data_IF_517909220609
#
_entry.id   IF_517909220609
#
_cell.length_a   1.000
_cell.length_b   1.000
_cell.length_c   1.000
_cell.angle_alpha   90.00
_cell.angle_beta   90.00
_cell.angle_gamma   90.00
#
_symmetry.space_group_name_H-M   'P 1'
#
loop_
_entity.id
_entity.type
_entity.pdbx_description
1 polymer ?
#
# COMPACT_ATOMS: atom_id res chain seq x y z
N UNK A 1 7.28 23.37 10.14
CA UNK A 1 7.41 22.30 9.15
C UNK A 1 6.36 22.06 8.15
N UNK A 2 5.05 22.33 8.15
CA UNK A 2 4.51 21.77 7.52
C UNK A 2 4.54 22.18 6.12
N UNK A 3 4.86 23.74 5.77
CA UNK A 3 5.49 24.01 4.53
C UNK A 3 6.10 23.70 3.61
N UNK A 4 6.79 22.91 3.97
CA UNK A 4 7.83 21.68 3.40
C UNK A 4 7.77 20.59 2.88
N UNK A 5 6.62 20.11 3.82
CA UNK A 5 6.62 19.11 3.70
C UNK A 5 6.04 18.39 2.48
N UNK A 6 5.88 17.85 1.59
CA UNK A 6 5.11 17.35 0.84
C UNK A 6 4.49 15.35 0.99
N UNK A 7 2.71 15.53 0.80
CA UNK A 7 2.57 14.01 0.60
C UNK A 7 2.33 13.38 -1.01
N UNK A 8 2.84 12.03 -1.18
CA UNK A 8 2.70 11.94 -2.32
C UNK A 8 1.09 11.16 -2.48
N UNK A 9 0.37 11.74 -3.31
CA UNK A 9 -1.42 11.42 -3.26
C UNK A 9 -1.69 10.29 -3.34
N UNK A 10 -0.72 9.06 -3.59
CA UNK A 10 -1.04 7.49 -3.10
C UNK A 10 -1.19 7.18 -2.04
N UNK A 11 -1.21 8.37 -0.99
CA UNK A 11 -1.08 7.97 0.56
C UNK A 11 -2.83 8.31 0.97
N UNK A 12 -3.24 9.22 0.19
CA UNK A 12 -4.99 10.20 0.17
C UNK A 12 -5.66 9.02 -1.02
N UNK A 13 -7.48 8.67 -0.06
CA UNK A 13 -8.40 8.21 -0.65
C UNK A 13 -9.08 8.95 -1.60
N UNK A 14 -8.12 10.11 -2.44
CA UNK A 14 -8.98 10.86 -3.32
C UNK A 14 -8.83 10.81 -4.92
N UNK A 15 -9.31 9.85 -5.43
CA UNK A 15 -9.16 9.35 -6.90
C UNK A 15 -8.74 10.54 -8.07
N UNK A 16 -9.49 11.91 -7.65
CA UNK A 16 -8.71 13.41 -8.39
C UNK A 16 -7.41 13.51 -8.24
N UNK A 17 -6.89 13.22 -7.26
CA UNK A 17 -5.39 13.40 -7.46
C UNK A 17 -4.27 12.23 -8.36
N UNK A 18 -5.00 11.72 -9.28
CA UNK A 18 -4.41 10.96 -10.54
C UNK A 18 -2.77 11.57 -11.04
N UNK A 19 -2.23 12.68 -11.12
CA UNK A 19 -0.91 13.33 -11.14
C UNK A 19 -0.10 13.11 -10.56
N UNK A 20 0.73 12.76 -10.58
CA UNK A 20 2.02 12.12 -9.82
C UNK A 20 2.39 13.25 -9.21
N UNK A 21 2.07 14.28 -8.68
CA UNK A 21 2.77 15.55 -7.81
C UNK A 21 2.25 14.80 -6.94
N UNK A 22 3.47 15.12 -5.70
CA UNK A 22 3.42 15.27 -4.49
C UNK A 22 2.64 16.86 -4.36
N UNK A 23 1.33 16.52 -3.14
CA UNK A 23 0.64 17.72 -3.12
C UNK A 23 1.36 18.24 -1.45
N UNK A 24 1.36 19.42 -0.85
CA UNK A 24 1.84 19.83 0.01
C UNK A 24 1.07 19.74 1.20
N UNK A 25 1.65 19.09 1.90
CA UNK A 25 0.64 18.88 3.06
C UNK A 25 -0.16 19.73 3.92
N UNK A 26 0.22 20.56 3.62
CA UNK A 26 -0.57 21.88 4.34
C UNK A 26 -2.37 22.08 2.82
N UNK A 27 -1.62 21.32 1.83
CA UNK A 27 -2.91 21.47 1.08
C UNK A 27 -4.49 20.82 1.25
N UNK A 28 -4.07 19.98 2.31
CA UNK A 28 -4.62 18.81 2.79
C UNK A 28 -5.89 19.41 3.48
N UNK A 29 -5.52 20.64 4.41
CA UNK A 29 -6.87 21.25 5.23
C UNK A 29 -7.18 22.66 4.75
N UNK A 30 -8.59 22.67 4.73
CA UNK A 30 -9.50 23.62 4.44
C UNK A 30 -9.26 24.81 5.55
N UNK A 31 -9.16 24.71 7.02
CA UNK A 31 -9.33 25.66 7.67
C UNK A 31 -8.25 25.28 8.84
N UNK A 32 -6.82 26.10 8.07
CA UNK A 32 -5.74 26.28 9.08
C UNK A 32 -5.61 27.29 9.54
N UNK A 33 -5.46 27.26 11.05
CA UNK A 33 -5.06 28.27 12.38
C UNK A 33 -3.74 27.76 13.30
N UNK A 34 -2.59 27.91 12.25
CA UNK A 34 -1.31 27.50 12.94
C UNK A 34 -0.55 28.88 13.28
N UNK A 35 -0.80 29.11 14.73
CA UNK A 35 -0.33 30.71 15.10
C UNK A 35 0.04 30.61 16.61
N UNK A 36 0.86 31.12 17.31
CA UNK A 36 0.69 31.43 19.00
C UNK A 36 -0.56 31.30 19.19
N UNK A 37 -0.84 31.06 20.20
CA UNK A 37 -2.50 31.59 21.07
C UNK A 37 -3.45 30.86 21.79
N UNK A 38 -4.00 30.72 22.11
CA UNK A 38 -5.20 29.98 22.89
C UNK A 38 -6.42 29.27 21.88
N UNK A 39 -6.29 27.72 22.70
CA UNK A 39 -6.48 26.62 21.56
C UNK A 39 -8.22 27.21 21.29
N UNK A 40 -8.98 28.09 22.19
CA UNK A 40 -10.30 28.15 22.14
C UNK A 40 -10.24 29.33 21.15
N UNK A 41 -9.64 30.74 20.95
CA UNK A 41 -9.59 30.67 19.87
C UNK A 41 -9.34 30.76 18.77
N UNK A 42 -8.10 29.49 18.48
CA UNK A 42 -8.15 28.79 16.79
C UNK A 42 -10.19 28.41 16.99
N UNK A 43 -10.48 27.48 17.97
CA UNK A 43 -11.48 26.24 17.43
C UNK A 43 -12.64 27.53 16.73
N UNK A 44 -12.76 29.09 17.52
CA UNK A 44 -13.71 29.79 17.26
C UNK A 44 -13.82 30.31 15.14
N UNK A 45 -12.63 30.69 15.60
CA UNK A 45 -12.20 30.70 13.84
C UNK A 45 -12.49 29.47 13.23
N UNK A 46 -12.29 28.48 13.50
CA UNK A 46 -12.57 27.19 12.53
C UNK A 46 -13.76 27.22 12.76
N UNK A 47 -14.99 27.22 13.68
CA UNK A 47 -15.95 27.44 14.03
C UNK A 47 -16.90 28.32 12.65
N UNK A 48 -16.08 29.51 12.87
CA UNK A 48 -16.96 30.72 11.94
C UNK A 48 -16.65 30.42 10.60
N UNK A 49 -15.14 30.13 10.05
CA UNK A 49 -14.80 29.83 8.99
C UNK A 49 -15.42 28.00 8.21
N UNK A 50 -15.95 27.31 9.12
CA UNK A 50 -16.26 26.03 8.29
C UNK A 50 -17.85 26.28 9.11
N UNK A 51 -18.53 26.45 9.80
CA UNK A 51 -19.81 26.66 10.29
C UNK A 51 -19.93 25.48 10.75
N UNK A 52 -19.08 24.39 11.21
CA UNK A 52 -19.18 23.00 11.93
C UNK A 52 -19.78 23.74 13.70
N UNK A 53 -20.81 22.76 14.28
CA UNK A 53 -20.86 23.26 15.56
C UNK A 53 -19.66 22.50 16.14
N UNK A 54 -19.18 22.89 17.40
CA UNK A 54 -18.36 22.68 18.48
C UNK A 54 -18.31 21.33 18.56
N UNK A 55 -19.63 20.51 19.35
CA UNK A 55 -19.96 19.47 19.52
C UNK A 55 -19.73 18.48 18.37
N UNK A 56 -19.51 18.56 17.05
CA UNK A 56 -19.35 18.28 16.43
C UNK A 56 -17.83 17.94 15.93
N UNK A 57 -17.07 18.23 16.71
CA UNK A 57 -15.45 18.57 15.96
C UNK A 57 -14.60 17.65 16.90
N UNK A 58 -13.83 17.28 16.59
CA UNK A 58 -12.38 16.18 17.30
C UNK A 58 -11.54 17.11 17.23
N UNK A 59 -10.81 17.56 19.23
CA UNK A 59 -9.35 17.67 18.64
C UNK A 59 -8.45 17.07 19.75
N UNK A 60 -7.39 16.62 19.15
CA UNK A 60 -5.96 15.96 19.59
C UNK A 60 -4.98 16.84 20.00
N UNK A 61 -5.13 17.04 21.21
CA UNK A 61 -3.28 17.53 21.76
C UNK A 61 -2.61 16.77 22.85
N UNK A 62 -1.45 16.64 22.88
CA UNK A 62 -0.70 16.97 23.73
C UNK A 62 -0.38 17.37 25.21
N UNK A 63 -0.98 18.79 25.35
CA UNK A 63 -0.98 19.76 26.46
C UNK A 63 -2.46 19.45 27.01
N UNK A 64 -2.55 18.76 28.34
CA UNK A 64 -3.42 18.59 29.32
C UNK A 64 -4.53 19.95 29.17
N UNK A 65 -3.60 21.33 29.20
CA UNK A 65 -3.94 22.65 29.61
C UNK A 65 -5.10 22.56 28.41
N UNK A 66 -5.07 22.65 27.12
CA UNK A 66 -5.68 22.91 26.37
C UNK A 66 -7.55 21.99 25.98
N UNK A 67 -7.62 21.35 27.40
CA UNK A 67 -8.82 20.88 27.55
C UNK A 67 -10.25 21.80 27.88
N UNK A 68 -9.72 23.20 27.99
CA UNK A 68 -10.57 24.01 28.38
C UNK A 68 -11.47 24.51 26.98
N UNK A 69 -11.18 23.92 25.62
CA UNK A 69 -12.03 23.68 24.51
C UNK A 69 -13.08 23.49 24.72
N UNK A 70 -12.99 21.87 25.24
CA UNK A 70 -13.94 20.92 25.60
C UNK A 70 -15.14 21.55 26.42
N UNK A 71 -14.04 21.95 27.99
CA UNK A 71 -15.30 22.77 28.96
C UNK A 71 -16.27 24.19 28.81
N UNK A 72 -15.29 24.73 27.47
CA UNK A 72 -15.53 26.14 27.50
C UNK A 72 -16.85 25.92 26.10
N UNK A 73 -16.50 24.94 24.73
CA UNK A 73 -16.80 25.23 23.95
C UNK A 73 -17.41 23.81 23.21
N UNK A 74 -17.21 22.47 23.87
CA UNK A 74 -18.41 21.59 23.72
C UNK A 74 -17.68 20.71 22.58
N UNK A 75 -16.29 20.94 22.03
CA UNK A 75 -15.21 20.16 21.63
C UNK A 75 -15.30 18.83 21.94
N UNK A 76 -15.05 17.65 21.04
CA UNK A 76 -14.45 16.67 22.06
C UNK A 76 -13.49 16.35 21.63
N UNK A 77 -12.35 16.82 23.38
CA UNK A 77 -10.99 16.90 23.54
C UNK A 77 -10.26 15.35 23.88
N UNK A 78 -9.33 14.65 23.05
CA UNK A 78 -8.27 13.42 23.50
C UNK A 78 -6.70 14.10 23.84
N UNK A 79 -6.44 13.98 24.91
CA UNK A 79 -5.32 13.88 24.85
C UNK A 79 -4.41 13.03 24.55
N UNK A 80 -3.55 13.02 23.75
CA UNK A 80 -2.34 12.26 22.85
C UNK A 80 -0.68 12.33 23.68
N UNK A 81 -0.54 11.37 24.36
CA UNK A 81 0.62 12.03 25.35
C UNK A 81 1.98 11.26 24.73
N UNK A 82 2.01 10.56 23.74
CA UNK A 82 3.49 9.99 23.27
C UNK A 82 2.86 10.00 21.46
N UNK A 83 2.58 11.15 20.94
CA UNK A 83 2.70 11.97 19.84
C UNK A 83 1.35 10.57 18.65
N UNK A 84 0.99 11.29 17.92
CA UNK A 84 -0.55 10.99 17.12
C UNK A 84 -0.69 9.47 16.44
N UNK A 85 -0.79 8.10 17.10
CA UNK A 85 -1.14 6.90 16.47
C UNK A 85 -2.67 7.19 16.10
N UNK A 86 -2.65 6.13 14.80
CA UNK A 86 -3.94 5.60 14.49
C UNK A 86 -5.14 5.37 15.37
N UNK A 87 -4.81 4.50 16.68
CA UNK A 87 -5.50 3.86 17.31
C UNK A 87 -5.57 5.24 18.44
N UNK A 88 -5.40 6.35 18.70
CA UNK A 88 -5.40 7.22 19.40
C UNK A 88 -6.68 8.06 18.28
N UNK A 89 -6.30 7.74 16.91
CA UNK A 89 -7.43 8.76 16.16
C UNK A 89 -8.63 7.66 15.83
N UNK A 90 -8.52 6.44 16.08
CA UNK A 90 -9.86 5.39 16.14
C UNK A 90 -10.76 5.87 17.69
N UNK A 91 -9.51 5.78 19.05
CA UNK A 91 -10.49 6.22 19.77
C UNK A 91 -11.00 7.32 20.26
N UNK A 92 -10.57 8.26 19.42
CA UNK A 92 -11.00 9.43 20.18
C UNK A 92 -12.54 9.72 19.00
N UNK A 93 -11.93 8.77 17.54
CA UNK A 93 -13.77 9.23 16.84
C UNK A 93 -14.67 8.11 17.56
N UNK A 94 -14.52 7.01 18.25
CA UNK A 94 -15.44 6.21 19.04
C UNK A 94 -15.74 6.87 20.39
N UNK A 95 -14.90 7.82 21.01
CA UNK A 95 -15.39 8.56 21.93
C UNK A 95 -16.27 9.82 21.89
N UNK A 96 -15.90 10.39 20.73
CA UNK A 96 -17.10 10.87 19.71
C UNK A 96 -18.21 10.88 19.70
N UNK A 97 -18.13 9.76 19.04
CA UNK A 97 -19.29 8.77 18.25
C UNK A 97 -20.49 8.44 19.37
N UNK A 98 -19.73 7.66 20.44
CA UNK A 98 -20.81 7.41 21.52
C UNK A 98 -21.04 8.69 22.57
N UNK A 99 -20.63 10.42 22.73
CA UNK A 99 -21.23 11.14 23.05
C UNK A 99 -22.81 11.43 21.78
N UNK A 100 -22.50 11.76 21.22
CA UNK A 100 -23.40 12.09 19.61
C UNK A 100 -24.59 10.72 19.87
N UNK A 101 -24.42 9.96 20.79
CA UNK A 101 -25.37 8.57 20.63
C UNK A 101 -25.63 7.99 19.20
N UNK A 102 -24.57 7.95 18.85
CA UNK A 102 -24.12 7.62 16.85
C UNK A 102 -24.06 6.04 17.51
N UNK A 103 -25.28 5.09 17.57
CA UNK A 103 -24.93 3.83 17.57
C UNK A 103 -24.57 3.03 16.39
N UNK A 104 -24.11 1.36 15.92
CA UNK A 104 -24.28 0.81 14.84
C UNK A 104 -24.93 0.51 14.24
N UNK A 105 -26.47 0.57 14.52
CA UNK A 105 -27.53 0.68 14.04
C UNK A 105 -27.76 2.32 12.67
N UNK A 106 -27.15 3.49 13.22
CA UNK A 106 -27.41 4.69 12.20
C UNK A 106 -26.46 4.60 10.79
N UNK A 107 -25.89 3.31 10.75
CA UNK A 107 -24.82 2.96 9.45
C UNK A 107 -25.92 3.06 8.39
N UNK A 108 -27.31 2.16 8.35
CA UNK A 108 -27.67 2.14 7.36
C UNK A 108 -28.78 3.44 7.36
N UNK A 109 -28.96 3.85 7.43
CA UNK A 109 -29.91 5.46 7.27
C UNK A 109 -29.11 6.29 6.88
N UNK A 110 -28.00 6.63 7.57
CA UNK A 110 -26.98 7.61 7.02
C UNK A 110 -26.15 7.75 5.53
N UNK A 111 -26.15 6.42 5.02
CA UNK A 111 -25.67 5.52 3.76
C UNK A 111 -26.83 5.88 3.14
N UNK A 112 -28.01 5.44 3.14
CA UNK A 112 -29.68 5.73 2.55
C UNK A 112 -29.43 7.37 2.54
N UNK A 113 -29.33 8.36 2.72
CA UNK A 113 -29.57 9.50 3.00
C UNK A 113 -28.70 10.37 2.26
N UNK A 114 -27.43 9.90 2.43
CA UNK A 114 -26.07 10.38 1.22
C UNK A 114 -26.44 9.95 -0.25
N UNK A 115 -26.41 8.69 -0.11
CA UNK A 115 -26.96 8.33 -1.76
C UNK A 115 -28.20 8.89 -2.57
N UNK A 116 -29.18 9.19 -1.64
CA UNK A 116 -30.38 9.91 -1.74
C UNK A 116 -30.17 11.26 -1.80
N UNK A 117 -29.40 11.79 -1.24
CA UNK A 117 -28.63 13.66 -1.87
C UNK A 117 -27.92 13.49 -3.41
N UNK A 118 -27.28 12.61 -3.01
CA UNK A 118 -26.33 12.18 -4.60
C UNK A 118 -27.25 11.74 -5.68
N UNK A 119 -28.61 11.35 -5.63
CA UNK A 119 -29.07 10.91 -6.65
C UNK A 119 -30.17 11.84 -6.68
N UNK A 120 -30.79 12.90 -6.14
CA UNK A 120 -31.47 14.35 -6.19
C UNK A 120 -30.61 15.14 -6.89
N UNK A 121 -29.16 15.32 -6.79
CA UNK A 121 -28.74 16.21 -7.39
C UNK A 121 -28.21 16.01 -8.81
N UNK A 122 -28.95 14.99 -9.40
CA UNK A 122 -28.46 14.89 -10.92
C UNK A 122 -29.50 15.14 -11.75
N UNK A 123 -30.28 16.06 -11.61
CA UNK A 123 -31.44 16.35 -12.58
C UNK A 123 -31.63 18.17 -12.59
N UNK A 124 -30.93 18.71 -13.10
CA UNK A 124 -31.42 20.19 -13.90
C UNK A 124 -30.18 20.40 -15.18
N UNK A 125 -30.74 20.01 -16.54
CA UNK A 125 -30.47 20.19 -17.55
C UNK A 125 -31.57 21.06 -17.86
N UNK A 126 -30.63 22.18 -17.96
CA UNK A 126 -31.72 23.22 -19.27
C UNK A 126 -31.04 23.58 -20.17
N UNK A 127 -31.17 23.58 -21.93
CA UNK A 127 -30.46 23.52 -23.06
C UNK A 127 -31.18 24.95 -23.34
N UNK A 128 -29.99 25.36 -24.83
CA UNK A 128 -29.90 26.21 -25.72
C UNK A 128 -28.70 26.49 -26.21
N UNK A 129 -29.03 26.56 -27.65
CA UNK A 129 -27.65 26.79 -28.80
C UNK A 129 -26.24 26.44 -28.78
N UNK A 130 -26.06 25.84 -29.49
CA UNK A 130 -25.90 25.95 -31.28
C UNK A 130 -25.66 24.70 -32.02
N UNK A 131 -26.06 24.51 -32.89
CA UNK A 131 -25.68 23.32 -34.16
C UNK A 131 -24.52 23.40 -34.54
N UNK A 132 -24.11 22.73 -35.24
CA UNK A 132 -22.76 22.53 -36.04
C UNK A 132 -22.04 22.99 -36.68
N UNK A 133 -20.71 23.98 -37.09
CA UNK A 133 -19.99 24.15 -37.78
C UNK A 133 -18.94 23.03 -38.28
N UNK A 134 -18.31 22.76 -38.97
CA UNK A 134 -17.21 21.97 -39.90
C UNK A 134 -15.88 22.87 -39.22
N UNK A 135 -14.86 22.34 -38.83
CA UNK A 135 -13.53 22.02 -39.16
C UNK A 135 -12.20 21.94 -38.17
N UNK A 136 -11.06 20.93 -38.16
CA UNK A 136 -10.33 21.16 -37.78
C UNK A 136 -10.43 20.54 -36.09
N UNK A 137 -9.70 19.61 -35.71
CA UNK A 137 -8.37 18.94 -36.67
C UNK A 137 -8.35 17.78 -35.38
N UNK A 138 -8.08 16.48 -36.18
CA UNK A 138 -7.47 15.33 -35.89
C UNK A 138 -6.24 15.25 -34.64
N UNK A 139 -6.80 15.42 -33.50
CA UNK A 139 -5.76 14.83 -32.60
C UNK A 139 -6.18 13.34 -31.87
N UNK A 140 -5.26 12.71 -32.62
CA UNK A 140 -5.17 11.19 -32.30
C UNK A 140 -4.84 11.87 -30.03
N UNK A 141 -5.21 10.75 -29.68
CA UNK A 141 -5.55 10.64 -28.38
C UNK A 141 -4.03 10.02 -28.35
N UNK A 142 -2.66 9.98 -27.54
CA UNK A 142 -1.72 8.81 -27.73
C UNK A 142 -2.13 8.07 -26.98
N UNK A 143 -2.51 6.70 -27.94
CA UNK A 143 -2.48 5.31 -27.68
C UNK A 143 -1.67 4.91 -26.51
N UNK A 144 -1.78 5.13 -25.20
CA UNK A 144 -0.49 4.22 -24.55
C UNK A 144 -0.66 2.73 -24.42
N UNK A 145 0.39 1.94 -25.07
CA UNK A 145 0.43 0.72 -25.38
C UNK A 145 0.05 -0.30 -24.02
N UNK A 146 -1.34 -0.81 -24.11
CA UNK A 146 -1.66 -1.82 -23.37
C UNK A 146 -0.47 -3.05 -23.34
N UNK A 147 0.24 -3.05 -22.47
CA UNK A 147 1.02 -4.16 -22.05
C UNK A 147 0.34 -4.87 -21.05
N UNK A 148 -0.10 -5.82 -21.47
CA UNK A 148 -0.99 -7.23 -20.63
C UNK A 148 0.12 -8.25 -20.75
N UNK A 149 0.75 -8.54 -20.00
CA UNK A 149 1.27 -9.92 -20.15
C UNK A 149 0.92 -10.94 -20.07
N UNK A 150 1.60 -11.80 -21.04
CA UNK A 150 0.71 -13.53 -20.78
C UNK A 150 0.57 -13.82 -19.58
N UNK A 151 -0.55 -14.46 -18.61
CA UNK A 151 -0.81 -14.81 -17.49
C UNK A 151 -1.54 -16.08 -17.43
N UNK A 152 -0.90 -17.16 -16.71
CA UNK A 152 -1.31 -18.31 -16.31
C UNK A 152 -1.45 -18.46 -15.01
N UNK A 153 -2.99 -19.05 -15.00
CA UNK A 153 -3.13 -18.78 -12.97
C UNK A 153 -3.95 -20.22 -12.79
N UNK A 154 -3.70 -20.98 -12.02
CA UNK A 154 -4.21 -22.18 -11.67
C UNK A 154 -6.14 -22.11 -11.50
N UNK A 155 -6.90 -22.79 -11.49
CA UNK A 155 -8.24 -22.30 -11.43
C UNK A 155 -9.09 -22.43 -9.91
N UNK A 156 -8.03 -22.94 -8.86
CA UNK A 156 -8.39 -22.32 -7.70
C UNK A 156 -8.07 -21.53 -7.50
N UNK A 157 -7.38 -20.90 -7.56
CA UNK A 157 -6.53 -18.90 -7.15
C UNK A 157 -7.87 -18.17 -7.58
N UNK A 158 -7.65 -17.38 -6.60
CA UNK A 158 -8.70 -16.06 -6.02
C UNK A 158 -8.19 -14.76 -6.32
N UNK A 159 -8.68 -13.54 -7.35
CA UNK A 159 -7.82 -12.90 -7.62
C UNK A 159 -9.36 -11.77 -7.48
N UNK A 160 -8.99 -10.63 -6.88
CA UNK A 160 -9.83 -9.89 -6.67
C UNK A 160 -9.78 -8.83 -8.15
N UNK A 161 -10.93 -8.66 -8.81
CA UNK A 161 -11.51 -7.80 -9.94
C UNK A 161 -10.42 -6.48 -10.12
N UNK A 162 -10.15 -5.71 -9.25
CA UNK A 162 -9.70 -4.51 -9.11
C UNK A 162 -8.04 -4.50 -8.84
N UNK A 163 -7.61 -5.87 -8.82
CA UNK A 163 -6.18 -6.54 -9.09
C UNK A 163 -5.48 -5.90 -10.77
N UNK A 164 -4.48 -5.62 -10.76
CA UNK A 164 -3.53 -4.65 -12.33
C UNK A 164 -2.95 -5.70 -12.54
N UNK A 165 -2.68 -6.14 -13.71
CA UNK A 165 -1.52 -6.90 -14.72
C UNK A 165 -0.88 -6.24 -15.60
N UNK A 166 0.15 -5.94 -15.54
CA UNK A 166 0.77 -4.72 -16.81
C UNK A 166 2.36 -5.44 -16.86
N UNK A 167 2.66 -5.45 -18.02
CA UNK A 167 4.11 -5.68 -18.37
C UNK A 167 4.23 -6.73 -19.73
N UNK A 168 5.58 -7.32 -20.03
CA UNK A 168 5.27 -7.82 -21.64
C UNK A 168 6.28 -9.02 -20.71
N UNK A 169 6.47 -9.57 -19.68
CA UNK A 169 7.06 -11.23 -19.12
C UNK A 169 6.17 -11.75 -19.22
N UNK A 170 5.91 -12.87 -19.25
CA UNK A 170 4.81 -13.75 -18.43
C UNK A 170 4.71 -13.98 -16.77
N UNK A 171 3.19 -13.70 -16.14
CA UNK A 171 2.81 -14.08 -14.83
C UNK A 171 2.74 -15.40 -14.85
N UNK A 172 3.08 -15.99 -13.84
CA UNK A 172 2.64 -18.01 -13.24
C UNK A 172 1.80 -17.18 -11.91
N UNK A 173 0.77 -18.17 -11.69
CA UNK A 173 0.30 -18.08 -10.02
C UNK A 173 -0.42 -19.21 -9.64
N UNK A 174 0.35 -19.76 -9.19
CA UNK A 174 -0.05 -21.12 -8.63
C UNK A 174 -1.27 -21.41 -7.80
N UNK A 175 -1.93 -22.53 -7.17
CA UNK A 175 -3.03 -22.98 -6.68
C UNK A 175 -3.20 -22.11 -5.42
N UNK A 176 -4.60 -22.07 -4.74
CA UNK A 176 -4.56 -21.73 -3.77
C UNK A 176 -4.56 -20.36 -3.38
N UNK A 177 -3.95 -19.65 -4.50
CA UNK A 177 -3.54 -18.44 -4.04
C UNK A 177 -4.72 -17.38 -3.72
N UNK A 178 -4.30 -16.36 -2.61
CA UNK A 178 -5.42 -15.43 -2.99
C UNK A 178 -4.73 -14.04 -3.28
N UNK A 179 -5.23 -13.14 -4.13
CA UNK A 179 -4.45 -11.88 -4.38
C UNK A 179 -5.83 -10.85 -4.14
N UNK A 180 -5.82 -9.71 -3.57
CA UNK A 180 -6.44 -9.05 -2.65
C UNK A 180 -6.67 -7.60 -4.02
N UNK A 181 -7.94 -7.03 -3.47
CA UNK A 181 -8.14 -5.53 -4.00
C UNK A 181 -6.74 -5.03 -4.58
N UNK A 182 -6.49 -4.25 -5.20
CA UNK A 182 -5.85 -2.84 -6.07
C UNK A 182 -4.69 -3.13 -5.74
N UNK A 183 -3.99 -4.32 -5.56
CA UNK A 183 -3.20 -5.04 -6.13
C UNK A 183 -2.10 -5.14 -7.45
N UNK A 184 -1.01 -4.84 -7.56
CA UNK A 184 -0.53 -4.27 -8.95
C UNK A 184 0.64 -5.08 -9.04
N UNK A 185 0.73 -5.92 -10.43
CA UNK A 185 1.78 -6.92 -11.02
C UNK A 185 2.36 -5.91 -12.18
N UNK A 186 4.03 -5.55 -12.04
CA UNK A 186 4.53 -5.35 -12.90
C UNK A 186 5.41 -6.19 -13.37
N UNK A 187 5.02 -6.55 -14.51
CA UNK A 187 6.01 -7.54 -15.56
C UNK A 187 6.74 -7.06 -16.58
N UNK A 188 7.71 -5.77 -16.27
CA UNK A 188 8.42 -5.59 -17.56
C UNK A 188 9.99 -5.70 -17.34
N UNK A 189 10.32 -5.71 -16.05
CA UNK A 189 11.89 -6.17 -16.22
C UNK A 189 12.31 -8.07 -15.97
N UNK A 190 11.11 -8.68 -16.01
CA UNK A 190 11.01 -10.48 -16.08
C UNK A 190 10.29 -10.91 -15.38
N UNK A 191 9.80 -11.90 -15.57
CA UNK A 191 8.93 -12.72 -15.17
C UNK A 191 8.66 -12.82 -13.71
N UNK A 192 6.88 -12.84 -13.45
CA UNK A 192 6.75 -13.13 -12.35
C UNK A 192 6.07 -14.02 -11.34
N UNK A 193 6.70 -15.18 -10.73
CA UNK A 193 5.92 -16.84 -10.19
C UNK A 193 5.81 -16.45 -9.32
N UNK A 194 4.59 -16.83 -9.11
CA UNK A 194 3.68 -16.88 -7.54
C UNK A 194 3.61 -18.42 -7.47
N UNK A 195 3.82 -18.97 -6.83
CA UNK A 195 4.16 -20.08 -5.75
C UNK A 195 2.20 -20.52 -5.57
N UNK A 196 2.35 -21.99 -4.94
CA UNK A 196 0.60 -21.80 -4.03
C UNK A 196 0.14 -21.70 -2.72
N UNK A 197 -0.51 -21.57 -2.73
CA UNK A 197 -1.26 -20.81 -1.13
C UNK A 197 -0.55 -19.69 -0.50
N UNK A 198 -0.08 -18.57 -1.23
CA UNK A 198 -0.09 -17.26 -1.16
C UNK A 198 -0.82 -15.83 -0.91
N UNK A 199 -1.09 -15.37 0.07
CA UNK A 199 -1.83 -14.07 0.35
C UNK A 199 -0.52 -13.26 -0.45
N UNK A 200 -2.10 -12.38 -0.76
CA UNK A 200 -1.15 -10.72 -1.65
C UNK A 200 -2.37 -9.69 -0.91
N UNK A 201 -1.23 -9.23 0.31
CA UNK A 201 -2.49 -8.06 0.45
C UNK A 201 -2.69 -6.82 -0.27
N UNK A 202 -3.78 -6.25 0.06
CA UNK A 202 -3.97 -5.11 -0.50
C UNK A 202 -3.00 -4.37 -1.04
N UNK A 203 -3.31 -3.24 -2.12
CA UNK A 203 -2.39 -2.17 -3.06
C UNK A 203 -1.04 -2.42 -2.47
N UNK A 204 -0.60 -3.78 -2.66
CA UNK A 204 0.50 -4.47 -2.72
C UNK A 204 1.48 -3.79 -4.44
N UNK A 205 2.76 -3.69 -4.87
CA UNK A 205 3.33 -3.82 -5.75
C UNK A 205 4.36 -4.86 -5.47
N UNK A 206 3.98 -5.84 -6.77
CA UNK A 206 5.07 -6.85 -7.18
C UNK A 206 5.73 -6.63 -8.19
N UNK A 207 6.80 -6.51 -8.56
CA UNK A 207 7.79 -6.23 -9.68
C UNK A 207 8.20 -4.72 -9.39
N UNK A 208 7.62 -4.18 -9.05
CA UNK A 208 7.97 -2.65 -8.93
C UNK A 208 9.63 -2.13 -8.59
N UNK A 209 9.86 -0.94 -9.13
CA UNK A 209 9.28 0.11 -9.58
C UNK A 209 9.85 0.16 -11.59
N UNK A 210 9.22 0.26 -12.72
CA UNK A 210 9.31 0.70 -13.77
C UNK A 210 10.71 1.47 -13.46
N UNK A 211 11.84 1.25 -14.31
CA UNK A 211 12.46 2.38 -14.93
C UNK A 211 11.94 3.35 -15.66
N UNK A 212 11.16 4.03 -15.83
CA UNK A 212 11.19 5.14 -17.04
C UNK A 212 12.45 5.05 -17.55
N UNK A 213 12.68 5.34 -18.89
CA UNK A 213 14.30 4.61 -19.40
C UNK A 213 14.51 6.77 -19.54
N UNK A 214 15.42 6.45 -18.11
CA UNK A 214 16.19 7.76 -17.64
C UNK A 214 17.20 7.86 -19.56
N UNK A 215 17.14 9.13 -20.24
CA UNK A 215 17.82 9.38 -21.15
C UNK A 215 19.03 9.85 -21.38
N UNK A 216 19.88 8.20 -21.15
CA UNK A 216 21.42 8.14 -21.41
C UNK A 216 21.58 7.47 -22.74
N UNK A 217 21.64 8.07 -23.75
CA UNK A 217 22.01 7.71 -24.86
C UNK A 217 23.03 7.70 -24.57
N UNK A 218 23.57 6.98 -24.52
CA UNK A 218 25.57 7.27 -24.63
C UNK A 218 25.72 7.88 -26.11
N UNK A 219 26.36 9.39 -26.07
CA UNK A 219 26.23 10.15 -27.72
C UNK A 219 27.10 9.09 -28.58
N UNK A 220 27.01 8.77 -29.89
CA UNK A 220 27.73 8.39 -30.86
C UNK A 220 28.44 8.96 -30.98
N UNK A 221 29.64 9.20 -30.41
CA UNK A 221 30.76 9.82 -31.22
C UNK A 221 31.50 9.19 -32.30
N UNK A 222 31.32 9.51 -33.51
CA UNK A 222 31.52 8.69 -34.52
C UNK A 222 33.29 9.05 -34.58
N UNK A 223 34.43 7.74 -34.53
CA UNK A 223 35.46 7.88 -35.51
C UNK A 223 35.77 6.10 -35.69
N UNK A 224 35.87 6.56 -37.18
CA UNK A 224 35.51 5.36 -37.91
C UNK A 224 36.77 4.66 -37.83
N UNK A 225 37.15 3.29 -38.48
CA UNK A 225 38.24 2.38 -38.83
C UNK A 225 39.68 2.15 -37.89
N UNK A 226 39.64 0.94 -37.22
CA UNK A 226 40.06 -0.13 -37.99
C UNK A 226 40.02 -1.87 -37.23
N UNK A 227 40.64 -2.18 -37.73
CA UNK A 227 40.62 -3.52 -38.70
C UNK A 227 40.98 -4.81 -37.33
N UNK A 228 39.93 -5.67 -37.18
CA UNK A 228 40.63 -7.30 -36.45
C UNK A 228 40.42 -7.60 -35.25
N UNK A 229 39.89 -8.69 -34.74
CA UNK A 229 39.47 -9.80 -33.85
C UNK A 229 38.76 -9.76 -32.45
N UNK A 230 38.26 -10.39 -32.54
CA UNK A 230 37.60 -11.07 -31.43
C UNK A 230 36.87 -9.79 -30.40
N UNK A 231 35.73 -10.02 -30.40
CA UNK A 231 34.54 -9.11 -29.19
C UNK A 231 33.44 -10.80 -28.96
N UNK A 232 33.74 -10.89 -27.87
CA UNK A 232 32.59 -12.06 -27.21
C UNK A 232 31.61 -11.29 -27.23
N UNK A 233 30.57 -11.89 -26.60
CA UNK A 233 29.08 -11.65 -27.33
C UNK A 233 28.83 -10.63 -25.98
N UNK A 234 27.88 -9.57 -25.97
CA UNK A 234 26.86 -8.37 -25.33
C UNK A 234 26.42 -9.31 -24.30
N UNK A 235 27.14 -8.99 -23.01
CA UNK A 235 26.83 -9.77 -21.98
C UNK A 235 24.71 -9.91 -21.88
N UNK A 236 24.53 -11.30 -22.00
CA UNK A 236 23.32 -11.78 -22.04
C UNK A 236 22.34 -10.77 -20.72
N UNK A 237 21.76 -9.83 -20.69
CA UNK A 237 20.73 -9.01 -19.91
C UNK A 237 20.18 -10.50 -18.87
N UNK A 238 20.57 -10.84 -18.05
CA UNK A 238 19.89 -12.06 -16.82
C UNK A 238 18.58 -11.49 -16.85
N UNK A 239 17.23 -11.72 -17.40
CA UNK A 239 16.55 -11.84 -17.19
C UNK A 239 15.98 -12.19 -15.58
N UNK A 240 16.06 -11.95 -14.74
CA UNK A 240 16.15 -12.16 -13.12
C UNK A 240 14.43 -11.89 -13.01
N UNK A 241 13.78 -13.14 -12.55
CA UNK A 241 12.38 -13.63 -12.33
C UNK A 241 11.97 -13.00 -10.71
N UNK A 242 10.84 -12.35 -10.86
CA UNK A 242 10.56 -12.16 -9.25
C UNK A 242 9.61 -13.72 -9.01
N UNK A 243 10.25 -13.74 -7.77
CA UNK A 243 9.61 -15.19 -7.57
C UNK A 243 9.19 -15.29 -5.94
N UNK A 244 8.17 -15.70 -5.79
CA UNK A 244 7.44 -16.02 -4.32
C UNK A 244 7.24 -17.91 -4.33
N UNK A 245 7.61 -17.98 -3.45
CA UNK A 245 7.50 -19.56 -3.40
C UNK A 245 6.09 -19.62 -3.04
N UNK A 246 5.74 -20.98 -2.04
CA UNK A 246 4.36 -21.66 -1.29
C UNK A 246 4.36 -20.73 -0.14
N UNK A 247 3.19 -20.56 0.35
CA UNK A 247 2.58 -20.43 1.21
C UNK A 247 3.31 -18.93 1.75
N UNK A 248 3.63 -17.98 0.87
CA UNK A 248 4.34 -16.68 0.73
C UNK A 248 3.19 -15.84 1.90
N UNK A 249 3.19 -15.05 2.73
CA UNK A 249 1.84 -14.12 3.17
C UNK A 249 2.33 -12.35 2.91
N UNK A 250 1.92 -11.89 2.26
CA UNK A 250 2.49 -10.12 1.95
C UNK A 250 1.19 -9.45 2.39
N UNK A 251 1.79 -8.83 3.59
CA UNK A 251 0.88 -7.97 3.73
C UNK A 251 0.54 -6.67 3.27
N UNK A 252 -0.69 -5.81 3.53
CA UNK A 252 -1.33 -4.79 2.52
C UNK A 252 0.33 -3.72 2.35
N UNK A 253 0.15 -2.83 1.13
CA UNK A 253 1.24 -1.78 1.05
C UNK A 253 2.24 -2.12 1.13
N UNK A 254 2.55 -3.39 0.61
CA UNK A 254 4.30 -3.82 0.63
C UNK A 254 4.58 -3.42 -1.08
N UNK A 255 6.12 -3.46 -0.98
CA UNK A 255 6.67 -2.75 -2.29
C UNK A 255 7.78 -3.92 -2.90
N UNK A 256 7.42 -4.89 -3.51
CA UNK A 256 8.17 -5.50 -3.72
C UNK A 256 9.29 -5.49 -5.41
N UNK A 257 10.21 -5.27 -5.24
CA UNK A 257 11.23 -5.11 -6.78
C UNK A 257 11.36 -6.12 -7.54
N UNK A 258 12.11 -6.00 -8.78
CA UNK A 258 12.02 -6.85 -9.48
C UNK A 258 13.39 -7.82 -9.48
N UNK A 259 12.77 -9.15 -9.39
CA UNK A 259 14.60 -9.94 -9.14
C UNK A 259 14.38 -10.35 -7.63
N UNK A 260 13.19 -9.57 -7.06
CA UNK A 260 13.37 -10.25 -6.17
C UNK A 260 12.60 -12.04 -5.33
N UNK A 261 13.32 -12.59 -4.71
CA UNK A 261 13.08 -13.94 -4.26
C UNK A 261 12.91 -14.74 -2.68
N UNK A 262 11.37 -14.30 -2.78
CA UNK A 262 11.27 -14.96 -1.27
C UNK A 262 10.48 -16.49 -1.17
N UNK A 263 11.19 -17.31 0.00
CA UNK A 263 11.12 -18.84 -0.33
C UNK A 263 9.44 -18.86 0.61
N UNK A 264 9.92 -20.03 0.65
CA UNK A 264 8.38 -20.33 1.07
C UNK A 264 8.15 -20.35 2.66
N UNK A 265 6.85 -20.36 3.15
CA UNK A 265 6.53 -19.91 4.04
C UNK A 265 6.78 -18.55 4.97
N UNK A 266 7.73 -17.35 4.59
CA UNK A 266 8.08 -16.20 4.76
C UNK A 266 6.61 -15.27 4.98
N UNK A 267 7.26 -14.40 5.70
CA UNK A 267 5.98 -13.42 6.39
C UNK A 267 6.84 -12.01 5.50
N UNK A 268 5.79 -11.47 5.13
CA UNK A 268 6.38 -10.07 4.69
C UNK A 268 5.09 -9.17 5.32
N UNK A 269 5.03 -8.27 6.76
CA UNK A 269 4.62 -7.43 7.29
C UNK A 269 4.22 -5.99 6.16
N UNK A 270 3.12 -5.35 6.79
CA UNK A 270 2.06 -4.30 6.21
C UNK A 270 3.61 -3.37 5.85
N UNK A 271 3.54 -2.60 4.69
CA UNK A 271 4.42 -1.64 4.11
C UNK A 271 5.76 -1.75 4.40
N UNK A 272 5.66 -3.14 3.80
CA UNK A 272 7.59 -3.62 3.73
C UNK A 272 7.84 -3.23 2.47
N UNK A 273 9.06 -2.63 2.15
CA UNK A 273 9.73 -2.09 1.04
C UNK A 273 11.12 -3.13 0.86
N UNK A 274 11.23 -4.48 -0.07
CA UNK A 274 12.06 -4.83 -0.87
C UNK A 274 12.63 -4.31 -1.77
N UNK A 275 14.44 -3.94 -1.83
CA UNK A 275 14.91 -3.63 -3.07
C UNK A 275 14.82 -4.65 -4.34
N UNK A 276 15.38 -4.29 -5.03
CA UNK A 276 16.14 -5.48 -6.08
C UNK A 276 16.77 -6.18 -5.90
N UNK A 277 16.27 -7.49 -6.31
CA UNK A 277 17.13 -8.59 -6.20
C UNK A 277 17.11 -9.52 -4.85
N UNK A 278 16.69 -8.82 -3.67
CA UNK A 278 16.40 -9.49 -2.55
C UNK A 278 16.34 -10.58 -2.13
N UNK A 279 16.69 -11.47 -1.66
CA UNK A 279 16.34 -12.90 -0.74
C UNK A 279 15.82 -12.98 0.67
N UNK A 280 14.88 -13.86 0.65
CA UNK A 280 14.08 -13.62 2.02
C UNK A 280 13.88 -14.87 2.10
N UNK A 281 14.74 -15.60 3.21
CA UNK A 281 14.67 -17.26 3.48
C UNK A 281 13.19 -17.56 3.63
N UNK A 282 13.37 -19.22 3.78
CA UNK A 282 12.34 -19.67 4.56
C UNK A 282 12.22 -19.71 5.89
N UNK A 283 10.60 -19.45 5.94
CA UNK A 283 10.20 -19.26 7.31
C UNK A 283 10.60 -17.80 8.00
N UNK A 284 11.09 -16.99 7.27
CA UNK A 284 11.59 -15.49 7.22
C UNK A 284 10.54 -14.75 7.91
N UNK A 285 10.36 -13.69 8.68
CA UNK A 285 9.96 -13.02 9.18
C UNK A 285 10.10 -11.23 8.74
N UNK A 286 9.69 -10.51 7.63
CA UNK A 286 9.99 -8.97 7.65
C UNK A 286 8.41 -8.30 8.21
N UNK A 287 9.12 -7.51 9.49
CA UNK A 287 8.33 -6.98 10.38
C UNK A 287 7.94 -5.57 9.02
N UNK A 288 7.05 -5.17 9.66
CA UNK A 288 6.37 -3.83 9.28
C UNK A 288 7.25 -2.88 8.92
N UNK A 289 7.19 -2.18 7.80
CA UNK A 289 7.88 -0.85 7.57
C UNK A 289 9.10 -0.76 7.23
N UNK A 290 9.82 -2.22 6.97
CA UNK A 290 11.26 -2.46 7.07
C UNK A 290 11.26 -1.83 5.69
N UNK A 291 12.70 -1.35 5.23
CA UNK A 291 13.82 -1.38 4.02
C UNK A 291 14.15 -2.03 4.11
N UNK A 292 14.78 -3.58 3.07
CA UNK A 292 15.59 -3.51 2.73
C UNK A 292 15.76 -3.61 1.46
N UNK A 293 17.63 -3.06 1.26
CA UNK A 293 18.31 -2.49 0.00
C UNK A 293 17.99 -3.67 -0.79
N UNK A 294 18.13 -3.20 -2.17
CA UNK A 294 18.62 -4.27 -3.31
C UNK A 294 20.22 -4.94 -3.35
N UNK A 295 19.58 -5.94 -3.00
CA UNK A 295 20.37 -7.28 -3.26
C UNK A 295 20.67 -7.57 -1.60
N UNK A 296 20.07 -7.57 -0.62
CA UNK A 296 19.59 -7.97 0.83
C UNK A 296 19.22 -9.16 0.71
N UNK A 297 19.99 -9.93 1.92
CA UNK A 297 19.53 -11.11 2.19
C UNK A 297 19.11 -11.39 3.39
N UNK A 298 17.82 -11.89 3.90
CA UNK A 298 17.52 -12.40 4.75
C UNK A 298 17.56 -14.13 4.95
N UNK A 299 18.32 -14.55 5.78
CA UNK A 299 18.41 -15.44 6.46
C UNK A 299 17.44 -16.62 6.71
N UNK A 300 17.20 -18.12 6.10
CA UNK A 300 16.33 -18.81 6.80
C UNK A 300 15.71 -18.43 8.55
N UNK A 301 14.69 -18.49 8.50
CA UNK A 301 14.26 -18.72 9.75
C UNK A 301 14.62 -17.11 10.64
N UNK A 302 14.96 -16.15 9.83
CA UNK A 302 15.42 -15.20 10.72
C UNK A 302 13.90 -14.01 10.69
N UNK A 303 13.49 -13.14 11.97
CA UNK A 303 12.73 -12.04 11.64
C UNK A 303 14.03 -10.82 11.66
N UNK A 304 13.66 -9.95 10.83
CA UNK A 304 13.74 -8.49 10.73
C UNK A 304 12.80 -7.61 10.78
N UNK A 305 13.30 -6.30 11.71
CA UNK A 305 12.83 -5.20 11.77
C UNK A 305 13.32 -3.79 12.30
N UNK A 306 13.22 -3.03 12.39
CA UNK A 306 13.75 -1.40 12.55
C UNK A 306 14.19 -1.00 11.12
N UNK A 307 14.72 -0.61 11.15
CA UNK A 307 15.77 0.26 9.84
C UNK A 307 14.36 1.58 8.96
N UNK A 308 14.16 2.69 9.40
CA UNK A 308 13.37 3.17 9.03
C UNK A 308 14.56 4.54 8.79
N UNK A 309 14.74 4.10 7.81
CA UNK A 309 15.74 5.28 6.75
C UNK A 309 14.89 5.27 5.41
N UNK A 310 14.51 6.65 5.52
CA UNK A 310 14.06 7.86 4.19
C UNK A 310 15.02 7.73 3.09
N UNK A 311 14.78 7.36 1.80
CA UNK A 311 15.61 7.23 0.81
C UNK A 311 15.70 8.84 0.83
N UNK A 312 16.66 9.47 1.17
CA UNK A 312 16.90 10.93 1.27
C UNK A 312 17.76 11.41 2.40
N UNK A 313 18.81 11.49 2.00
CA UNK A 313 19.77 12.22 2.45
C UNK A 313 20.65 12.27 4.03
N UNK A 314 22.54 12.10 3.55
CA UNK A 314 23.11 11.55 4.70
C UNK A 314 23.06 12.00 6.08
N UNK A 315 23.10 11.51 7.11
CA UNK A 315 23.82 11.57 8.14
C UNK A 315 23.87 10.26 9.18
N UNK A 316 25.16 10.08 9.63
CA UNK A 316 26.08 8.71 9.98
C UNK A 316 25.09 8.52 11.55
N UNK A 317 24.05 8.16 11.50
CA UNK A 317 23.64 7.44 12.96
C UNK A 317 22.28 6.87 12.90
N UNK A 318 22.25 5.26 12.51
CA UNK A 318 21.47 4.45 13.33
C UNK A 318 20.03 4.45 13.06
N UNK A 319 19.50 4.12 12.54
CA UNK A 319 18.52 3.04 12.22
C UNK A 319 19.03 2.02 11.50
N UNK A 320 19.36 1.07 12.26
CA UNK A 320 20.33 -0.36 11.52
C UNK A 320 18.99 -0.91 11.49
N UNK A 321 18.82 -2.08 10.58
CA UNK A 321 17.54 -3.53 10.47
C UNK A 321 18.53 -4.14 11.22
N UNK A 322 17.28 -4.63 12.27
CA UNK A 322 17.86 -5.62 13.46
C UNK A 322 17.36 -6.94 12.91
N UNK A 323 18.08 -7.45 13.52
CA UNK A 323 18.07 -9.19 13.01
C UNK A 323 17.87 -10.07 14.32
N UNK A 324 16.97 -11.32 14.18
CA UNK A 324 16.93 -11.99 15.33
C UNK A 324 16.52 -13.53 14.91
N UNK A 325 17.42 -14.44 14.89
CA UNK A 325 17.09 -16.16 14.55
C UNK A 325 15.84 -16.35 15.33
N UNK A 326 15.33 -17.17 14.75
CA UNK A 326 13.79 -17.26 15.20
C UNK A 326 14.30 -19.13 15.87
N UNK A 327 13.33 -19.70 16.80
CA UNK A 327 13.23 -20.72 17.52
C UNK A 327 13.34 -22.10 16.08
N UNK A 328 14.36 -22.83 15.44
CA UNK A 328 14.23 -23.60 14.19
C UNK A 328 14.04 -25.08 15.25
N UNK A 329 13.78 -25.25 15.81
CA UNK A 329 13.44 -26.08 16.40
C UNK A 329 15.06 -27.37 16.76
N UNK A 330 16.04 -26.82 15.99
CA UNK A 330 17.38 -27.86 15.74
C UNK A 330 18.40 -26.81 16.61
N UNK A 331 18.48 -25.98 17.09
CA UNK A 331 19.68 -25.84 17.91
C UNK A 331 19.16 -24.87 19.12
N UNK A 332 19.47 -25.41 20.25
CA UNK A 332 19.63 -24.54 21.87
C UNK A 332 19.81 -25.34 22.98
N UNK A 333 20.94 -26.39 22.95
CA UNK A 333 21.97 -27.46 23.92
C UNK A 333 22.34 -25.76 24.82
N UNK A 334 21.70 -25.42 25.68
CA UNK A 334 22.69 -25.01 27.21
C UNK A 334 21.46 -24.61 28.33
N UNK A 335 20.67 -25.27 28.62
CA UNK A 335 19.64 -25.11 30.48
C UNK A 335 18.60 -25.38 29.49
N UNK A 336 18.28 -26.98 29.77
CA UNK A 336 17.32 -27.85 29.94
C UNK A 336 15.71 -27.02 30.45
N UNK A 337 15.26 -26.28 28.97
CA UNK A 337 13.90 -26.67 28.61
C UNK A 337 13.50 -25.58 27.63
N UNK A 338 13.07 -26.32 26.57
CA UNK A 338 12.28 -26.03 25.35
C UNK A 338 13.10 -26.09 23.73
N UNK A 339 13.02 -27.14 23.57
CA UNK A 339 13.38 -27.75 21.68
C UNK A 339 12.53 -27.99 21.22
N UNK A 340 11.04 -28.22 21.35
CA UNK A 340 10.11 -28.57 20.52
C UNK A 340 9.00 -27.61 19.72
N UNK A 341 8.91 -26.68 20.76
CA UNK A 341 8.13 -25.50 20.72
C UNK A 341 8.35 -24.51 18.88
N UNK A 342 9.04 -24.68 18.43
CA UNK A 342 9.71 -23.53 17.48
C UNK A 342 8.97 -24.16 16.09
N UNK A 343 9.18 -25.42 15.65
CA UNK A 343 8.31 -26.50 14.65
C UNK A 343 6.54 -26.30 14.94
N UNK A 344 6.75 -26.73 16.06
CA UNK A 344 4.95 -26.71 16.60
C UNK A 344 4.18 -25.37 16.24
N UNK A 345 4.89 -24.34 16.53
CA UNK A 345 4.42 -22.71 16.45
C UNK A 345 4.87 -22.90 15.20
N UNK A 346 5.43 -23.00 14.51
CA UNK A 346 5.55 -23.07 12.63
C UNK A 346 4.18 -23.03 11.78
N UNK A 347 4.32 -24.38 12.32
CA UNK A 347 3.10 -25.42 11.61
C UNK A 347 1.74 -24.92 12.47
N UNK A 348 1.41 -24.54 13.21
CA UNK A 348 0.31 -23.56 14.15
C UNK A 348 -0.12 -22.60 13.39
N UNK A 349 1.17 -22.08 13.17
CA UNK A 349 1.17 -20.60 11.92
C UNK A 349 0.71 -21.22 10.84
N UNK A 350 1.48 -21.34 10.22
CA UNK A 350 0.89 -22.48 8.97
C UNK A 350 -0.60 -22.48 8.51
N UNK A 351 -1.09 -23.88 9.87
CA UNK A 351 -2.42 -23.99 9.60
C UNK A 351 -3.54 -22.48 10.07
N UNK A 352 -2.74 -21.81 10.51
CA UNK A 352 -3.47 -19.48 10.68
C UNK A 352 -3.53 -19.32 9.63
N UNK A 353 -2.80 -19.49 8.73
CA UNK A 353 -2.65 -18.87 7.72
C UNK A 353 -3.58 -19.67 6.21
N UNK A 354 -3.46 -20.56 6.57
CA UNK A 354 -4.34 -21.53 5.73
C UNK A 354 -5.96 -21.09 6.02
N UNK A 355 -6.50 -21.28 7.31
CA UNK A 355 -7.56 -20.46 7.49
C UNK A 355 -7.77 -19.45 7.22
N UNK A 356 -7.36 -18.89 7.56
CA UNK A 356 -7.13 -17.04 6.68
C UNK A 356 -7.43 -16.85 5.04
N UNK A 357 -6.55 -17.65 4.45
CA UNK A 357 -6.53 -18.15 3.53
C UNK A 357 -8.55 -18.29 2.72
N UNK A 358 -8.54 -19.93 3.57
CA UNK A 358 -10.21 -19.56 3.09
C UNK A 358 -11.28 -18.62 3.44
N UNK A 359 -10.81 -18.14 4.75
CA UNK A 359 -11.85 -16.95 4.81
C UNK A 359 -11.76 -15.81 3.58
N UNK A 360 -10.48 -15.90 3.65
CA UNK A 360 -10.85 -14.52 2.28
C UNK A 360 -11.06 -14.97 1.11
N UNK A 361 -11.12 -16.32 0.59
CA UNK A 361 -11.61 -16.74 -0.86
C UNK A 361 -12.96 -16.73 -0.58
N UNK A 362 -13.63 -17.08 0.29
CA UNK A 362 -15.30 -16.66 0.87
C UNK A 362 -15.58 -15.29 0.40
N UNK A 363 -14.85 -14.39 0.97
CA UNK A 363 -14.85 -13.17 1.34
C UNK A 363 -14.45 -11.62 -0.47
N UNK A 364 -13.63 -12.76 -0.74
CA UNK A 364 -13.16 -11.74 -2.54
C UNK A 364 -14.60 -12.30 -3.21
N UNK A 365 -14.55 -14.19 -3.49
CA UNK A 365 -15.33 -14.68 -3.70
C UNK A 365 -17.40 -14.41 -3.96
N UNK A 366 -17.41 -13.82 -2.81
CA UNK A 366 -18.72 -13.57 -2.69
C UNK A 366 -18.88 -12.23 -2.88
N UNK A 367 -17.89 -11.33 -3.56
CA UNK A 367 -18.49 -9.92 -4.59
C UNK A 367 -18.72 -10.36 -5.79
N UNK A 368 -18.66 -11.30 -6.24
CA UNK A 368 -18.89 -11.60 -7.46
C UNK A 368 -20.27 -12.18 -7.75
N UNK A 369 -21.17 -12.19 -7.21
CA UNK A 369 -21.94 -13.35 -7.18
C UNK A 369 -23.72 -12.52 -7.04
N UNK A 370 -23.06 -11.15 -7.38
CA UNK A 370 -24.77 -10.21 -7.71
C UNK A 370 -25.22 -9.83 -9.12
N UNK A 371 -24.71 -10.58 -9.71
CA UNK A 371 -24.94 -9.79 -11.25
C UNK A 371 -24.75 -11.04 -12.39
N UNK A 372 -25.80 -11.65 -12.41
CA UNK A 372 -25.49 -12.92 -13.34
C UNK A 372 -27.16 -13.32 -13.79
N UNK A 373 -28.43 -12.97 -12.92
CA UNK A 373 -29.65 -13.40 -13.41
C UNK A 373 -30.09 -12.94 -14.79
N UNK A 374 -29.91 -13.15 -15.92
CA UNK A 374 -30.79 -12.55 -17.12
C UNK A 374 -30.50 -14.15 -18.04
N UNK A 375 -31.38 -15.03 -17.50
CA UNK A 375 -32.03 -15.45 -18.92
C UNK A 375 -32.71 -15.05 -20.08
N UNK A 376 -32.08 -14.98 -21.18
CA UNK A 376 -32.64 -15.42 -22.73
C UNK A 376 -31.43 -15.76 -23.35
#
# INVERSE_FOLDING_TARGET
MLKTLHIIPTFSDNPAAANNRSVRALDYFDYIQIFPGDKSQHFTRIQQASGIRYEDMLFFDDEARNRNVQTELGVSFCLVRDGMTREEVDRGVWDWRKKMNITAVDKGQAIEDELSKYLKMGNTTNPAHLKPSSSRHSSQKPTTPSYKPPLTTHPSTTISETASFQGIHPISIGAGTVIHPRTKFLSFEGPIKIGDGCIIGEKSVIGGPQTSPTSSAPNPTISAIDTGSSTAPPAATTVTATILENSVSIGPLTTLNAGTHISSAATIDTSVVLGRRVRVGQHAKVCANCCIPDDGVVDHWVVIWGGVGGMGQGDAAGSRLQRRKRANGQHQQRSGEAGYAGAAVEKGRLGVLEKEREGLTKLIGAGGAGGGARRK
#
